data_IF_868032795015
#
_entry.id   IF_868032795015
#
_cell.length_a   1.000
_cell.length_b   1.000
_cell.length_c   1.000
_cell.angle_alpha   90.00
_cell.angle_beta   90.00
_cell.angle_gamma   90.00
#
_symmetry.space_group_name_H-M   'P 1'
#
loop_
_entity.id
_entity.type
_entity.pdbx_description
1 polymer ?
#
# COMPACT_ATOMS: atom_id res chain seq x y z
N UNK A 1 -10.46 7.70 -14.15
CA UNK A 1 -9.94 8.79 -14.37
C UNK A 1 -9.25 9.81 -12.94
N UNK A 2 -9.77 10.08 -11.77
CA UNK A 2 -9.20 10.79 -10.70
C UNK A 2 -8.41 10.21 -9.90
N UNK A 3 -7.49 9.32 -10.75
CA UNK A 3 -6.00 9.17 -9.89
C UNK A 3 -5.28 8.89 -11.26
N UNK A 4 -5.26 8.05 -11.76
CA UNK A 4 -4.52 8.14 -13.21
C UNK A 4 -3.82 9.03 -14.05
N UNK A 5 -5.20 9.92 -14.79
CA UNK A 5 -5.35 10.99 -15.57
C UNK A 5 -4.10 11.99 -14.38
N UNK A 6 -4.72 12.63 -13.33
CA UNK A 6 -3.84 13.79 -12.66
C UNK A 6 -2.07 13.39 -12.15
N UNK A 7 -2.18 11.90 -12.08
CA UNK A 7 -0.83 11.52 -11.72
C UNK A 7 -0.28 11.20 -12.82
N UNK A 8 -0.57 10.98 -14.14
CA UNK A 8 -0.18 10.91 -15.58
C UNK A 8 0.50 12.15 -15.87
N UNK A 9 -0.26 13.14 -16.01
CA UNK A 9 -0.31 14.51 -16.54
C UNK A 9 1.24 14.90 -15.42
N UNK A 10 1.00 14.54 -14.42
CA UNK A 10 1.84 15.33 -13.42
C UNK A 10 3.36 14.93 -13.27
N UNK A 11 3.80 13.09 -14.00
CA UNK A 11 4.79 12.77 -14.06
C UNK A 11 5.43 13.00 -15.58
N UNK A 12 4.24 13.37 -16.04
CA UNK A 12 5.19 13.45 -18.24
C UNK A 12 5.97 14.92 -18.10
N UNK A 13 5.99 15.73 -17.19
CA UNK A 13 6.65 16.96 -17.40
C UNK A 13 8.23 16.21 -16.53
N UNK A 14 8.63 15.64 -16.11
CA UNK A 14 9.63 15.56 -15.31
C UNK A 14 10.75 15.28 -16.63
N UNK A 15 12.17 15.72 -16.31
CA UNK A 15 13.21 15.87 -17.07
C UNK A 15 13.92 13.73 -17.00
N UNK A 16 13.64 13.75 -18.55
CA UNK A 16 14.64 12.78 -18.97
C UNK A 16 13.22 11.82 -19.63
N UNK A 17 12.16 12.12 -19.01
CA UNK A 17 10.76 11.03 -19.45
C UNK A 17 10.56 10.80 -21.11
N UNK A 18 10.75 10.18 -21.28
CA UNK A 18 10.46 9.61 -23.08
C UNK A 18 9.21 9.46 -22.87
N UNK A 19 8.21 8.61 -22.48
CA UNK A 19 6.82 8.89 -22.30
C UNK A 19 6.35 7.73 -20.78
N UNK A 20 5.19 8.16 -20.41
CA UNK A 20 4.37 7.68 -19.78
C UNK A 20 3.16 7.26 -20.05
N UNK A 21 2.93 5.86 -19.51
CA UNK A 21 2.44 4.99 -19.79
C UNK A 21 1.35 4.61 -18.58
N UNK A 22 -0.19 4.53 -18.83
CA UNK A 22 -1.13 3.65 -17.58
C UNK A 22 -1.94 3.22 -17.61
N UNK A 23 -2.30 2.47 -16.77
CA UNK A 23 -3.74 1.58 -16.49
C UNK A 23 -4.68 1.82 -15.10
N UNK A 24 -5.62 1.11 -16.01
CA UNK A 24 -6.62 1.64 -14.49
C UNK A 24 -6.97 0.20 -14.95
N UNK A 25 -7.42 -0.13 -13.68
CA UNK A 25 -7.60 -1.44 -13.22
C UNK A 25 -8.77 -1.33 -11.64
N UNK A 26 -10.04 -2.88 -11.67
CA UNK A 26 -10.40 -2.80 -10.47
C UNK A 26 -9.71 -2.46 -9.03
N UNK A 27 -9.87 -1.22 -8.59
CA UNK A 27 -9.00 -1.16 -7.28
C UNK A 27 -7.42 -0.46 -7.57
N UNK A 28 -6.81 -0.87 -8.57
CA UNK A 28 -5.88 0.24 -8.68
C UNK A 28 -4.96 0.61 -10.21
N UNK A 29 -4.15 1.80 -9.72
CA UNK A 29 -3.80 2.28 -10.85
C UNK A 29 -2.61 2.18 -10.99
N UNK A 30 -1.83 1.91 -12.28
CA UNK A 30 -0.30 1.40 -12.76
C UNK A 30 -0.08 2.49 -13.67
N UNK A 31 0.54 3.06 -13.39
CA UNK A 31 2.41 4.15 -13.93
C UNK A 31 3.30 3.29 -14.25
N UNK A 32 3.54 3.60 -15.82
CA UNK A 32 5.16 3.34 -16.12
C UNK A 32 5.85 4.25 -16.24
N UNK A 33 6.64 4.64 -15.95
CA UNK A 33 7.47 6.16 -16.28
C UNK A 33 8.87 5.77 -17.26
N UNK A 34 8.33 5.57 -18.48
CA UNK A 34 10.13 5.57 -19.40
C UNK A 34 10.64 6.10 -19.37
N UNK A 35 11.90 6.68 -19.03
CA UNK A 35 12.90 7.44 -19.22
C UNK A 35 14.03 7.15 -20.61
N UNK A 36 14.55 8.69 -21.10
CA UNK A 36 15.88 7.89 -21.64
C UNK A 36 16.67 7.09 -20.80
N UNK A 37 17.20 6.15 -22.27
CA UNK A 37 18.13 5.17 -21.81
C UNK A 37 19.18 5.85 -21.21
N UNK A 38 19.70 6.96 -21.84
CA UNK A 38 20.90 7.88 -20.79
C UNK A 38 20.78 8.17 -19.35
N UNK A 39 19.73 7.89 -18.76
CA UNK A 39 18.89 8.63 -17.69
C UNK A 39 19.85 7.78 -16.49
N UNK A 40 19.95 8.14 -15.72
CA UNK A 40 20.63 7.51 -14.34
C UNK A 40 19.17 7.09 -13.79
N UNK A 41 19.45 5.42 -12.94
CA UNK A 41 18.41 4.99 -12.52
C UNK A 41 17.84 5.65 -11.49
N UNK A 42 18.87 6.11 -10.63
CA UNK A 42 18.81 6.95 -8.74
C UNK A 42 17.77 8.46 -9.11
N UNK A 43 18.38 8.93 -10.31
CA UNK A 43 18.02 10.17 -10.73
C UNK A 43 16.57 10.18 -11.06
N UNK A 44 16.65 9.44 -12.02
CA UNK A 44 14.77 8.93 -12.38
C UNK A 44 14.05 8.68 -11.29
N UNK A 45 14.08 7.78 -10.31
CA UNK A 45 13.66 7.77 -9.12
C UNK A 45 13.39 8.58 -8.16
N UNK A 46 14.43 9.35 -8.02
CA UNK A 46 14.36 10.97 -7.27
C UNK A 46 13.08 11.62 -7.75
N UNK A 47 13.37 12.26 -9.04
CA UNK A 47 12.71 13.19 -9.55
C UNK A 47 11.28 12.82 -9.31
N UNK A 48 11.19 11.19 -9.63
CA UNK A 48 9.76 10.57 -9.67
C UNK A 48 9.05 11.10 -7.71
N UNK A 49 9.94 10.48 -6.98
CA UNK A 49 9.69 11.04 -5.33
C UNK A 49 9.39 12.01 -5.31
N UNK A 50 9.97 13.17 -6.02
CA UNK A 50 9.82 14.50 -5.63
C UNK A 50 8.07 14.85 -6.15
N UNK A 51 7.84 14.16 -6.97
CA UNK A 51 6.80 14.39 -7.87
C UNK A 51 5.51 13.75 -6.92
N UNK A 52 5.91 12.77 -6.62
CA UNK A 52 4.45 11.89 -5.36
C UNK A 52 4.67 12.71 -4.46
N UNK A 53 5.77 13.13 -3.46
CA UNK A 53 6.17 14.11 -2.26
C UNK A 53 4.84 15.55 -2.36
N UNK A 54 4.39 15.86 -4.23
CA UNK A 54 3.33 16.88 -3.69
C UNK A 54 1.86 16.12 -4.38
N UNK A 55 1.40 14.80 -4.46
CA UNK A 55 0.56 13.90 -4.66
C UNK A 55 -1.10 14.21 -4.06
N UNK A 56 -0.37 14.56 -3.02
CA UNK A 56 -1.78 14.86 -1.77
C UNK A 56 -2.70 16.42 -2.27
N UNK A 57 -2.29 17.27 -3.01
CA UNK A 57 -2.06 18.86 -3.47
C UNK A 57 -3.24 18.10 -5.08
N UNK A 58 -3.34 16.91 -5.51
CA UNK A 58 -3.94 16.87 -6.42
C UNK A 58 -4.63 15.16 -6.87
N UNK A 59 -4.09 14.41 -5.68
CA UNK A 59 -5.01 13.29 -5.62
C UNK A 59 -6.42 13.12 -4.67
N UNK A 60 -7.52 12.30 -4.73
CA UNK A 60 -8.34 12.62 -3.86
C UNK A 60 -7.74 12.00 -2.70
N UNK A 61 -8.43 12.59 -1.11
CA UNK A 61 -8.01 12.32 -0.21
C UNK A 61 -8.15 10.50 0.18
N UNK A 62 -7.50 9.51 0.94
CA UNK A 62 -7.13 8.71 1.07
C UNK A 62 -6.45 7.89 -0.40
N UNK A 63 -5.94 8.87 -1.04
CA UNK A 63 -4.90 7.76 -2.33
C UNK A 63 -3.76 8.12 -1.78
N UNK A 64 -3.29 7.29 -1.46
CA UNK A 64 -1.47 7.27 -0.99
C UNK A 64 -0.80 6.78 -2.50
N UNK A 65 0.25 7.22 -2.84
CA UNK A 65 0.41 6.32 -4.27
C UNK A 65 1.99 6.30 -3.80
N UNK A 66 2.12 5.41 -4.11
CA UNK A 66 4.04 4.70 -3.67
C UNK A 66 4.45 4.25 -5.17
N UNK A 67 6.11 4.63 -5.18
CA UNK A 67 7.00 4.28 -6.11
C UNK A 67 7.51 2.71 -5.68
N UNK A 68 7.30 1.87 -6.76
CA UNK A 68 7.76 0.36 -7.13
C UNK A 68 9.21 0.42 -6.29
N UNK A 69 9.74 -0.71 -6.02
CA UNK A 69 10.67 -0.95 -5.32
C UNK A 69 11.78 -0.44 -6.36
N UNK A 70 13.49 -1.28 -5.77
CA UNK A 70 14.26 -1.01 -7.14
C UNK A 70 14.79 -2.05 -7.18
N UNK A 71 14.08 -2.88 -8.04
CA UNK A 71 13.91 -4.00 -8.84
C UNK A 71 13.27 -3.84 -10.34
N UNK A 72 13.88 -4.96 -11.46
CA UNK A 72 13.77 -5.09 -12.67
C UNK A 72 12.78 -6.05 -12.77
N UNK A 73 12.31 -6.46 -14.25
CA UNK A 73 11.89 -7.64 -14.62
C UNK A 73 12.74 -8.97 -14.37
N UNK A 74 13.90 -8.76 -14.14
CA UNK A 74 14.41 -9.78 -13.73
C UNK A 74 14.70 -10.27 -12.22
N UNK A 75 14.48 -9.55 -11.27
CA UNK A 75 14.86 -9.53 -10.06
C UNK A 75 14.07 -10.10 -8.75
N UNK A 76 13.47 -11.16 -9.96
CA UNK A 76 12.63 -12.47 -9.38
C UNK A 76 14.23 -13.82 -8.91
N UNK A 77 14.81 -13.93 -7.86
CA UNK A 77 15.78 -14.52 -8.30
C UNK A 77 15.60 -15.60 -6.88
N UNK A 78 14.44 -15.60 -6.31
CA UNK A 78 14.05 -16.70 -5.47
C UNK A 78 12.92 -17.05 -4.72
N UNK A 79 11.80 -18.37 -4.92
CA UNK A 79 10.74 -18.37 -5.03
C UNK A 79 10.80 -19.31 -3.49
N UNK A 80 9.80 -19.55 -2.81
CA UNK A 80 9.44 -20.32 -1.76
C UNK A 80 8.33 -20.17 -1.15
N UNK A 81 7.93 -21.22 -0.71
CA UNK A 81 6.41 -21.56 -0.04
C UNK A 81 6.67 -21.66 2.51
N UNK A 82 5.65 -21.01 2.52
CA UNK A 82 5.78 -21.31 3.63
C UNK A 82 4.47 -22.41 4.28
N UNK A 83 4.72 -23.37 4.91
CA UNK A 83 4.19 -23.89 5.20
C UNK A 83 3.84 -24.78 6.52
N UNK A 84 3.00 -25.15 7.15
CA UNK A 84 2.44 -25.71 8.03
C UNK A 84 1.54 -27.00 8.46
N UNK A 85 1.68 -27.84 9.41
CA UNK A 85 0.93 -29.10 9.25
C UNK A 85 -0.14 -28.18 10.16
N UNK A 86 -1.45 -28.64 9.57
CA UNK A 86 -2.94 -27.94 10.55
C UNK A 86 -2.82 -26.69 10.46
N UNK A 87 -2.20 -26.10 9.92
CA UNK A 87 -1.91 -24.26 9.98
C UNK A 87 -2.87 -23.37 8.69
N UNK A 88 -3.52 -22.91 9.49
CA UNK A 88 -4.51 -22.11 8.53
C UNK A 88 -3.92 -20.91 7.74
N UNK A 89 -4.23 -20.94 6.53
CA UNK A 89 -3.45 -20.35 5.65
C UNK A 89 -3.07 -18.43 6.17
N UNK A 90 -4.23 -17.78 6.99
CA UNK A 90 -4.08 -16.43 7.80
C UNK A 90 -3.21 -16.61 8.01
N UNK A 91 -2.59 -17.48 9.46
CA UNK A 91 -1.94 -17.69 10.12
C UNK A 91 -0.14 -17.52 9.30
N UNK A 92 0.47 -18.39 8.39
CA UNK A 92 0.69 -18.53 7.20
C UNK A 92 1.50 -17.54 6.65
N UNK A 93 0.30 -17.13 6.19
CA UNK A 93 0.62 -15.66 5.81
C UNK A 93 0.73 -14.24 6.57
N UNK A 94 0.52 -14.40 7.56
CA UNK A 94 0.62 -13.91 8.83
C UNK A 94 2.35 -13.74 9.03
N UNK A 95 2.83 -15.35 9.24
CA UNK A 95 3.73 -15.53 9.39
C UNK A 95 4.84 -15.01 8.62
N UNK A 96 4.25 -15.25 6.76
CA UNK A 96 5.33 -14.75 5.84
C UNK A 96 5.37 -13.16 6.01
N UNK A 97 4.37 -12.52 6.16
CA UNK A 97 3.84 -11.12 6.30
C UNK A 97 5.26 -10.10 7.37
N UNK A 98 5.01 -10.93 8.52
CA UNK A 98 5.60 -10.06 9.88
C UNK A 98 6.72 -10.78 10.30
N UNK A 99 7.22 -12.29 9.73
CA UNK A 99 8.33 -12.72 10.51
C UNK A 99 9.47 -12.75 9.18
N UNK A 100 9.03 -13.15 8.39
CA UNK A 100 10.20 -14.10 7.36
C UNK A 100 10.26 -12.95 6.25
N UNK A 101 9.52 -12.35 5.87
CA UNK A 101 9.85 -11.08 4.85
C UNK A 101 11.18 -10.02 5.53
N UNK A 102 10.17 -9.74 6.79
CA UNK A 102 12.15 -8.87 7.65
C UNK A 102 12.85 -9.55 7.46
N UNK A 103 13.61 -10.62 7.78
CA UNK A 103 14.83 -11.67 8.14
C UNK A 103 15.25 -11.53 6.48
N UNK A 104 14.45 -11.52 5.42
CA UNK A 104 14.64 -11.83 3.77
C UNK A 104 15.18 -10.35 3.22
N UNK A 105 14.24 -9.13 4.13
CA UNK A 105 14.51 -7.68 3.20
C UNK A 105 15.94 -7.06 3.90
N UNK A 106 16.50 -8.21 5.13
CA UNK A 106 17.72 -7.56 6.06
C UNK A 106 19.07 -8.15 5.47
N UNK A 107 18.81 -9.17 4.35
CA UNK A 107 20.16 -9.74 3.61
C UNK A 107 20.34 -8.92 2.20
N UNK A 108 21.57 -8.09 2.35
CA UNK A 108 22.19 -7.57 1.57
C UNK A 108 22.45 -7.87 -0.23
N UNK A 109 21.31 -6.57 -0.96
CA UNK A 109 20.81 -7.02 -2.24
C UNK A 109 19.87 -7.43 -2.32
N UNK A 110 19.05 -7.80 -1.65
CA UNK A 110 17.57 -7.94 -1.34
C UNK A 110 16.69 -6.84 -1.36
N UNK A 111 16.33 -5.82 -2.60
CA UNK A 111 15.55 -5.20 -2.90
C UNK A 111 13.78 -5.13 -2.15
N UNK A 112 13.30 -6.48 -2.34
CA UNK A 112 12.00 -6.58 -1.81
C UNK A 112 11.29 -7.82 -1.44
N UNK A 113 11.02 -8.49 -0.32
CA UNK A 113 10.49 -9.82 -0.47
C UNK A 113 8.77 -9.91 -0.70
N UNK A 114 8.31 -9.94 -2.15
CA UNK A 114 6.85 -9.84 -1.84
C UNK A 114 6.07 -10.90 -1.38
N UNK A 115 4.84 -10.98 -0.92
CA UNK A 115 4.26 -12.26 -0.69
C UNK A 115 3.22 -13.08 -1.71
N UNK A 116 2.71 -13.54 -1.92
CA UNK A 116 1.69 -14.19 -2.99
C UNK A 116 0.73 -15.05 -2.92
N UNK A 117 -0.67 -14.79 -2.93
CA UNK A 117 -1.61 -15.42 -2.15
C UNK A 117 -1.69 -15.04 -0.51
N UNK A 118 -2.48 -16.97 0.04
CA UNK A 118 -2.21 -16.32 1.34
C UNK A 118 -3.61 -16.02 1.60
N UNK A 119 -4.33 -15.79 2.84
CA UNK A 119 -5.51 -15.19 3.19
C UNK A 119 -4.91 -13.88 4.36
N UNK A 120 -5.27 -12.51 3.55
CA UNK A 120 -4.47 -11.62 4.85
C UNK A 120 -6.18 -11.62 6.13
N UNK A 121 -5.61 -11.23 7.07
CA UNK A 121 -6.28 -11.23 7.88
C UNK A 121 -6.79 -9.87 8.29
N UNK A 122 -8.33 -10.05 7.78
CA UNK A 122 -9.03 -9.08 7.66
C UNK A 122 -10.51 -9.31 8.80
N UNK A 123 -11.14 -8.40 9.93
CA UNK A 123 -11.73 -7.89 10.64
C UNK A 123 -13.14 -7.23 9.77
N UNK A 124 -13.68 -7.85 9.51
CA UNK A 124 -15.11 -7.58 8.91
C UNK A 124 -16.35 -7.17 9.84
N UNK A 125 -16.82 -6.08 9.42
CA UNK A 125 -18.20 -5.61 10.66
C UNK A 125 -19.46 -6.05 9.86
N UNK A 126 -19.83 -7.18 10.19
CA UNK A 126 -21.20 -7.34 9.45
C UNK A 126 -22.36 -6.72 10.25
N UNK A 127 -23.32 -6.13 9.51
CA UNK A 127 -24.16 -5.25 9.89
C UNK A 127 -25.71 -6.01 9.35
N UNK A 128 -26.65 -6.59 10.46
CA UNK A 128 -27.76 -7.06 10.10
C UNK A 128 -28.91 -5.82 10.00
N UNK A 129 -29.43 -5.45 8.98
CA UNK A 129 -30.02 -4.24 8.32
C UNK A 129 -31.73 -4.15 9.02
N UNK A 130 -31.93 -5.49 10.21
CA UNK A 130 -33.23 -5.52 10.63
C UNK A 130 -32.89 -5.08 11.95
N UNK A 131 -31.79 -5.35 12.66
CA UNK A 131 -31.16 -4.97 13.74
C UNK A 131 -31.02 -3.58 13.72
N UNK A 132 -30.35 -2.91 12.95
CA UNK A 132 -29.76 -1.68 12.91
C UNK A 132 -31.41 -0.86 12.83
N UNK A 133 -32.64 -0.97 12.19
CA UNK A 133 -33.27 -0.33 12.07
C UNK A 133 -34.09 -0.65 13.88
N UNK A 134 -34.37 -2.03 14.48
CA UNK A 134 -34.89 -2.60 15.64
C UNK A 134 -34.35 -1.27 16.96
N UNK A 135 -33.29 -1.01 16.86
CA UNK A 135 -32.29 -0.07 17.68
C UNK A 135 -32.33 1.24 17.14
N UNK A 136 -33.14 2.13 16.29
CA UNK A 136 -32.64 3.36 15.58
C UNK A 136 -31.47 3.90 15.39
N UNK A 137 -30.69 3.02 14.98
CA UNK A 137 -29.19 3.40 14.47
C UNK A 137 -28.77 2.87 13.25
N UNK A 138 -28.11 4.21 12.65
CA UNK A 138 -27.31 4.23 10.79
C UNK A 138 -26.04 3.49 10.97
N UNK A 139 -26.12 2.83 9.65
CA UNK A 139 -24.57 2.51 9.00
C UNK A 139 -23.99 3.38 9.38
N UNK A 140 -23.90 4.70 9.08
CA UNK A 140 -22.89 5.66 9.56
C UNK A 140 -22.51 5.63 10.82
N UNK A 141 -23.31 5.98 12.04
CA UNK A 141 -23.38 5.89 12.90
C UNK A 141 -22.18 4.05 13.35
N UNK A 142 -22.69 3.06 13.26
CA UNK A 142 -21.81 2.09 12.60
C UNK A 142 -20.04 2.34 12.90
N UNK A 143 -19.95 3.02 11.22
CA UNK A 143 -18.67 3.55 11.09
C UNK A 143 -17.65 3.99 11.74
N UNK A 144 -18.77 5.59 12.21
CA UNK A 144 -17.62 6.35 13.39
C UNK A 144 -17.95 5.83 14.84
N UNK A 145 -18.53 5.12 15.12
CA UNK A 145 -17.77 4.20 16.08
C UNK A 145 -17.10 3.39 16.03
N UNK A 146 -16.56 2.55 15.20
CA UNK A 146 -15.48 2.05 15.06
C UNK A 146 -14.49 2.51 14.43
N UNK A 147 -14.72 3.71 13.90
CA UNK A 147 -13.29 4.44 14.05
C UNK A 147 -12.73 5.13 15.01
N UNK A 148 -13.84 6.33 16.18
CA UNK A 148 -13.41 6.38 17.04
C UNK A 148 -12.68 5.34 18.02
N UNK A 149 -13.50 4.26 17.74
CA UNK A 149 -12.79 3.22 19.42
C UNK A 149 -11.54 2.39 18.83
N UNK A 150 -10.70 2.07 17.54
CA UNK A 150 -9.94 2.30 17.33
C UNK A 150 -8.73 3.36 17.07
N UNK A 151 -8.59 4.64 18.06
CA UNK A 151 -7.46 5.38 18.25
C UNK A 151 -6.78 4.93 19.26
N UNK A 152 -5.65 5.04 19.35
CA UNK A 152 -4.59 5.37 20.04
C UNK A 152 -4.24 6.12 20.61
N UNK A 153 -4.80 6.75 21.73
CA UNK A 153 -4.94 7.80 22.42
C UNK A 153 -3.79 7.25 23.65
N UNK A 154 -2.29 8.12 23.51
CA UNK A 154 -1.55 8.22 24.57
C UNK A 154 -2.17 8.86 25.68
N UNK A 155 -2.04 8.38 26.80
CA UNK A 155 -1.83 8.40 28.37
C UNK A 155 -1.00 9.67 28.62
N UNK A 156 -1.18 10.24 28.86
CA UNK A 156 -0.22 11.48 29.40
C UNK A 156 -0.05 11.31 31.30
N UNK A 157 1.42 11.24 31.36
CA UNK A 157 1.65 11.36 32.74
C UNK A 157 0.99 12.03 33.53
N UNK A 158 0.86 12.02 34.32
CA UNK A 158 0.37 12.75 35.78
C UNK A 158 1.78 13.25 36.98
N UNK A 159 1.98 13.77 36.73
CA UNK A 159 3.34 14.14 37.45
C UNK A 159 2.82 14.57 38.95
N UNK A 160 3.11 14.05 39.93
CA UNK A 160 2.88 14.72 41.27
C UNK A 160 3.71 14.90 41.91
N UNK A 161 4.08 16.51 42.26
CA UNK A 161 4.86 16.96 43.21
C UNK A 161 4.80 16.66 44.45
#
# INVERSE_FOLDING_TARGET
>A
DQITYPLSVNLQGLAGVKTVRSSSEFNFSMINIIFDDSTDFYFARTRVLERLALASTFLPQNVVPYLAPDATALGQVYWYTVEGDNTDLGTLRSLQDWYVRYQLNSVPGVAQVSSVGGFPREYQVDVTPEKLRAYDITLGQIYDAVAKSNSAVGGRVVQKG
#
